data_IF_074213287964
#
_entry.id   IF_074213287964
#
_cell.length_a   1.000
_cell.length_b   1.000
_cell.length_c   1.000
_cell.angle_alpha   90.00
_cell.angle_beta   90.00
_cell.angle_gamma   90.00
#
_symmetry.space_group_name_H-M   'P 1'
#
loop_
_entity.id
_entity.type
_entity.pdbx_description
1 polymer ?
#
# COMPACT_ATOMS: atom_id res chain seq x y z
N UNK A 1 15.59 -23.50 11.35
CA UNK A 1 14.98 -23.39 11.31
C UNK A 1 14.13 -22.86 10.73
N UNK A 2 13.71 -22.72 11.05
CA UNK A 2 13.07 -22.51 10.29
C UNK A 2 12.77 -21.11 10.03
N UNK A 3 13.48 -20.52 9.07
CA UNK A 3 12.74 -19.47 8.64
C UNK A 3 11.78 -19.12 8.38
N UNK A 4 11.07 -18.52 9.11
CA UNK A 4 9.46 -18.16 8.72
C UNK A 4 9.31 -17.09 7.44
N UNK A 5 10.69 -16.09 7.03
CA UNK A 5 10.57 -15.68 6.75
C UNK A 5 9.64 -15.79 5.35
N UNK A 6 9.02 -15.34 5.35
CA UNK A 6 8.05 -15.51 3.75
C UNK A 6 8.14 -13.48 2.82
N UNK A 7 8.20 -13.73 1.66
CA UNK A 7 8.10 -12.23 1.38
C UNK A 7 6.77 -12.66 0.28
N UNK A 8 6.24 -11.98 0.01
CA UNK A 8 5.50 -11.34 -1.18
C UNK A 8 5.32 -10.18 -1.52
N UNK A 9 5.06 -10.00 -2.77
CA UNK A 9 5.37 -8.68 -3.99
C UNK A 9 3.94 -8.92 -4.66
N UNK A 10 3.95 -7.38 -4.75
CA UNK A 10 2.61 -7.23 -5.85
C UNK A 10 2.75 -5.90 -6.66
N UNK A 11 2.57 -6.14 -7.72
CA UNK A 11 2.63 -4.87 -8.58
C UNK A 11 1.28 -4.44 -8.17
N UNK A 12 0.59 -2.88 -8.07
CA UNK A 12 -0.42 -2.38 -8.75
C UNK A 12 0.17 -0.93 -9.12
N UNK A 13 -1.09 -0.55 -10.12
CA UNK A 13 -1.14 1.14 -10.22
C UNK A 13 -1.76 1.65 -9.51
N UNK A 14 -1.02 3.48 -9.15
CA UNK A 14 -1.70 4.27 -8.52
C UNK A 14 -3.24 4.72 -9.70
N UNK A 15 -4.37 4.52 -9.05
CA UNK A 15 -5.33 4.71 -10.15
C UNK A 15 -6.21 6.12 -9.49
N UNK A 16 -6.04 6.66 -8.56
CA UNK A 16 -6.19 7.67 -8.10
C UNK A 16 -5.43 9.24 -8.58
N UNK A 17 -6.78 9.75 -9.30
CA UNK A 17 -6.19 11.05 -10.08
C UNK A 17 -5.49 11.53 -9.53
N UNK A 18 -5.41 11.90 -8.18
CA UNK A 18 -4.15 12.90 -7.55
C UNK A 18 -2.99 12.41 -7.24
N UNK A 19 -2.67 10.63 -7.31
CA UNK A 19 -1.81 9.92 -7.03
C UNK A 19 -1.45 9.91 -5.77
N UNK A 20 -0.56 9.30 -4.96
CA UNK A 20 -0.60 8.79 -3.95
C UNK A 20 -0.72 10.10 -2.55
N UNK A 21 -1.45 10.73 -2.97
CA UNK A 21 -1.24 11.97 -1.52
C UNK A 21 -1.74 11.90 -0.72
N UNK A 22 -1.67 12.63 0.45
CA UNK A 22 -1.95 12.77 1.63
C UNK A 22 -2.90 11.23 2.24
N UNK A 23 -3.99 11.83 2.24
CA UNK A 23 -4.88 11.00 2.31
C UNK A 23 -4.81 9.59 2.08
N UNK A 24 -4.70 8.95 0.83
CA UNK A 24 -4.51 7.91 0.51
C UNK A 24 -3.08 7.06 1.11
N UNK A 25 -2.22 7.84 1.43
CA UNK A 25 -0.67 7.42 2.22
C UNK A 25 -0.91 7.22 3.71
N UNK A 26 -2.19 7.89 4.19
CA UNK A 26 -2.75 7.87 5.76
C UNK A 26 -3.10 6.24 5.50
N UNK A 27 -4.30 6.05 4.79
CA UNK A 27 -4.69 4.82 5.05
C UNK A 27 -4.08 4.11 4.92
N UNK A 28 -2.98 4.01 3.75
CA UNK A 28 -2.11 3.16 3.40
C UNK A 28 -1.38 2.71 4.81
N UNK A 29 -0.92 3.59 5.76
CA UNK A 29 -0.16 3.49 6.62
C UNK A 29 -0.53 2.67 7.46
N UNK A 30 -2.02 3.29 7.98
CA UNK A 30 -2.89 2.81 9.26
C UNK A 30 -3.26 0.97 8.44
N UNK A 31 -3.73 0.94 7.29
CA UNK A 31 -3.76 -0.95 7.16
C UNK A 31 -2.49 -1.46 7.00
N UNK A 32 -1.65 -0.33 6.99
CA UNK A 32 0.26 -1.34 6.69
C UNK A 32 0.51 -2.06 8.55
N UNK A 33 -0.35 -0.80 9.31
CA UNK A 33 0.23 -1.23 10.35
C UNK A 33 -0.71 -2.59 11.55
N UNK A 34 -1.70 -2.82 11.13
CA UNK A 34 -2.47 -4.09 11.04
C UNK A 34 -1.62 -5.89 11.25
N UNK A 35 -0.41 -5.32 9.99
CA UNK A 35 -0.40 -6.69 9.70
C UNK A 35 1.20 -6.51 10.76
N UNK A 36 1.86 -7.77 10.50
CA UNK A 36 3.29 -7.59 11.58
C UNK A 36 4.47 -7.76 10.27
N UNK A 37 4.03 -8.11 9.21
CA UNK A 37 4.79 -7.50 8.40
C UNK A 37 5.44 -6.69 8.15
N UNK A 38 6.83 -6.67 7.69
CA UNK A 38 7.55 -5.29 7.14
C UNK A 38 6.89 -5.18 5.82
N UNK A 39 6.79 -3.96 5.57
CA UNK A 39 5.93 -3.44 4.23
C UNK A 39 6.77 -2.51 3.87
N UNK A 40 7.23 -2.41 2.41
CA UNK A 40 8.03 -1.82 1.62
C UNK A 40 7.36 -1.18 0.26
N UNK A 41 7.50 -0.15 0.14
CA UNK A 41 7.04 0.34 -1.44
C UNK A 41 8.07 0.96 -2.09
N UNK A 42 8.14 0.34 -3.80
CA UNK A 42 9.16 0.45 -4.23
C UNK A 42 8.54 1.07 -5.67
N UNK A 43 9.00 2.64 -5.42
CA UNK A 43 8.93 3.29 -7.28
C UNK A 43 10.04 4.28 -7.44
N UNK A 44 10.50 3.21 -9.03
CA UNK A 44 11.24 3.81 -9.73
C UNK A 44 12.72 3.75 -9.20
N UNK A 45 12.79 2.65 -8.40
CA UNK A 45 14.60 2.92 -8.09
C UNK A 45 14.18 3.25 -5.82
N UNK A 46 13.34 4.02 -6.03
CA UNK A 46 13.08 4.64 -4.83
C UNK A 46 12.33 3.42 -3.41
N UNK A 47 12.93 2.84 -2.70
CA UNK A 47 12.14 2.40 -1.73
C UNK A 47 11.74 2.73 -0.56
N UNK A 48 10.35 3.26 0.05
CA UNK A 48 10.06 3.60 1.14
C UNK A 48 9.33 2.40 2.25
N UNK A 49 9.55 2.99 3.52
CA UNK A 49 8.62 2.23 4.40
C UNK A 49 7.52 2.08 4.57
N UNK A 50 6.78 1.07 4.43
CA UNK A 50 5.22 1.42 3.85
C UNK A 50 4.55 1.66 4.99
N UNK A 51 4.82 1.74 6.43
CA UNK A 51 4.80 2.29 7.77
C UNK A 51 4.91 3.64 8.01
N UNK A 52 5.25 4.35 7.34
CA UNK A 52 6.10 5.41 7.00
C UNK A 52 5.13 6.73 5.90
N UNK A 53 3.89 7.48 6.49
CA UNK A 53 3.35 8.23 5.90
C UNK A 53 4.93 9.13 5.01
N UNK A 54 5.73 9.68 5.92
CA UNK A 54 5.96 10.42 5.25
C UNK A 54 7.04 9.78 3.79
N UNK A 55 7.50 9.08 4.46
CA UNK A 55 8.36 7.84 3.27
C UNK A 55 7.37 7.68 1.92
N UNK A 56 6.16 7.43 2.36
CA UNK A 56 5.72 7.10 1.38
C UNK A 56 4.96 8.59 0.36
N UNK A 57 5.04 9.51 1.16
CA UNK A 57 4.69 10.92 0.20
C UNK A 57 6.10 11.08 -0.51
N UNK A 58 7.16 10.76 -0.62
CA UNK A 58 8.28 11.00 -0.71
C UNK A 58 8.54 10.57 -2.23
N UNK A 59 7.68 9.73 -2.25
CA UNK A 59 7.59 8.76 -3.55
C UNK A 59 7.41 10.08 -4.56
N UNK A 60 6.66 10.48 -4.40
CA UNK A 60 5.31 11.56 -5.10
C UNK A 60 5.12 10.70 -6.01
N UNK A 61 4.45 9.16 -5.97
CA UNK A 61 3.34 8.84 -7.55
C UNK A 61 2.14 9.64 -7.81
N UNK A 62 2.53 9.77 -9.18
CA UNK A 62 1.38 10.17 -9.74
C UNK A 62 0.49 9.35 -10.16
N UNK A 63 -0.66 9.72 -10.72
CA UNK A 63 -1.60 8.55 -11.55
C UNK A 63 -0.97 7.76 -11.92
N UNK A 64 -1.07 6.52 -11.93
CA UNK A 64 -0.67 5.30 -13.50
C UNK A 64 0.33 5.16 -13.14
N UNK A 65 1.53 5.60 -11.67
CA UNK A 65 2.84 5.05 -11.50
C UNK A 65 2.70 3.53 -11.14
N UNK A 66 2.99 2.94 -11.47
CA UNK A 66 3.60 1.38 -10.82
C UNK A 66 4.12 1.36 -9.83
N UNK A 67 3.39 1.38 -8.57
CA UNK A 67 4.24 1.19 -7.32
C UNK A 67 4.31 -0.88 -7.33
N UNK A 68 5.87 -1.26 -6.50
CA UNK A 68 5.56 -2.62 -6.19
C UNK A 68 5.85 -2.82 -4.76
N UNK A 69 4.77 -4.03 -4.52
CA UNK A 69 4.64 -3.31 -3.24
C UNK A 69 5.03 -4.78 -2.25
N UNK A 70 6.06 -4.90 -1.00
CA UNK A 70 6.42 -5.97 -0.70
C UNK A 70 6.66 -5.92 0.41
N UNK A 71 6.12 -7.30 1.43
CA UNK A 71 5.86 -7.24 2.37
C UNK A 71 6.61 -8.62 2.95
N UNK A 72 6.97 -8.71 4.09
CA UNK A 72 8.19 -9.92 4.68
C UNK A 72 7.89 -10.03 5.84
N UNK A 73 7.18 -11.06 6.03
CA UNK A 73 6.63 -11.80 7.20
C UNK A 73 5.68 -12.59 7.00
N UNK A 74 5.18 -13.05 8.59
CA UNK A 74 4.05 -14.24 8.00
C UNK A 74 2.76 -13.84 7.60
N UNK A 75 2.41 -12.40 7.60
CA UNK A 75 1.43 -12.30 7.12
C UNK A 75 1.23 -11.27 5.94
N UNK A 76 2.09 -11.86 5.51
CA UNK A 76 3.00 -10.75 3.88
C UNK A 76 2.33 -11.26 3.06
N UNK A 77 1.62 -12.00 2.84
CA UNK A 77 0.58 -12.43 1.36
C UNK A 77 -0.89 -11.99 1.96
N UNK A 78 -1.50 -11.63 2.96
CA UNK A 78 -2.10 -10.93 3.18
C UNK A 78 -1.75 -9.68 3.01
N UNK A 79 -0.84 -8.86 3.23
CA UNK A 79 -0.71 -7.47 3.89
C UNK A 79 -0.44 -6.75 2.36
N UNK A 80 -0.06 -8.10 1.31
CA UNK A 80 0.23 -7.14 0.10
C UNK A 80 -1.24 -7.11 -0.37
N UNK A 81 -2.18 -8.18 -0.64
CA UNK A 81 -3.24 -8.22 -1.11
C UNK A 81 -4.11 -7.10 -0.43
N UNK A 82 -3.93 -6.90 0.70
CA UNK A 82 -5.13 -6.40 0.88
C UNK A 82 -4.30 -4.38 0.81
N UNK A 83 -3.14 -4.24 0.75
CA UNK A 83 -2.98 -3.12 0.52
C UNK A 83 -2.75 -2.84 -1.03
N UNK A 84 -2.65 -3.74 -2.12
CA UNK A 84 -2.91 -3.64 -3.24
C UNK A 84 -4.10 -3.45 -3.88
N UNK A 85 -5.17 -3.55 -3.14
CA UNK A 85 -6.82 -3.42 -2.86
C UNK A 85 -6.99 -2.10 -2.73
N UNK A 86 -6.15 -1.33 -1.89
CA UNK A 86 -6.48 -0.01 -1.48
C UNK A 86 -6.08 0.76 -2.18
N UNK A 87 -5.03 0.12 -2.86
CA UNK A 87 -4.20 1.38 -4.07
C UNK A 87 -5.56 1.66 -5.00
N UNK A 88 -5.90 0.07 -5.92
CA UNK A 88 -6.58 0.42 -6.67
C UNK A 88 -7.67 0.55 -6.63
N UNK A 89 -8.16 0.59 -5.49
CA UNK A 89 -9.62 1.30 -4.71
C UNK A 89 -9.80 2.53 -4.75
N UNK A 90 -8.92 3.41 -4.79
CA UNK A 90 -9.15 4.48 -4.45
C UNK A 90 -9.25 5.78 -5.98
N UNK A 91 -9.38 4.82 -6.95
CA UNK A 91 -10.03 5.31 -7.65
C UNK A 91 -11.43 6.13 -7.67
N UNK A 92 -12.11 5.04 -6.35
CA UNK A 92 -13.22 5.44 -6.55
C UNK A 92 -13.34 6.06 -5.53
N UNK A 93 -13.14 7.22 -4.86
CA UNK A 93 -13.16 8.05 -3.88
C UNK A 93 -14.24 8.70 -3.22
N UNK A 94 -14.80 8.91 -4.49
CA UNK A 94 -16.30 9.46 -3.95
C UNK A 94 -17.20 8.50 -3.25
N UNK A 95 -17.16 6.82 -3.27
CA UNK A 95 -17.57 6.51 -2.74
C UNK A 95 -17.11 5.89 -1.73
N UNK A 96 -16.45 6.26 -0.67
CA UNK A 96 -15.95 5.63 0.27
C UNK A 96 -16.88 6.19 1.47
N UNK A 97 -17.65 7.23 0.87
CA UNK A 97 -18.48 7.23 2.03
C UNK A 97 -19.47 6.09 2.21
N UNK A 98 -19.74 6.06 0.92
CA UNK A 98 -20.68 4.24 0.80
C UNK A 98 -19.92 3.16 1.09
N UNK A 99 -18.91 3.04 1.08
CA UNK A 99 -18.09 1.84 1.79
C UNK A 99 -18.30 1.71 3.06
N UNK A 100 -18.45 2.89 3.76
CA UNK A 100 -18.85 2.88 4.98
C UNK A 100 -19.69 2.14 5.14
N UNK A 101 -20.96 2.41 4.66
CA UNK A 101 -21.86 1.37 4.97
C UNK A 101 -21.90 -0.30 4.88
N UNK A 102 -21.14 -0.26 4.33
CA UNK A 102 -20.97 -1.54 4.13
C UNK A 102 -19.93 -2.16 5.01
N UNK A 103 -19.87 -2.12 5.13
CA UNK A 103 -19.18 -2.78 6.35
C UNK A 103 -19.26 -2.80 6.92
#
# INVERSE_FOLDING_TARGET
MAQNFHVARRQVGVSNSLGLHMRVAGRFVKLAQAFQSDVRVCCEGIIANGKSILDLLSLAAESGTMLALEAEGCDAEDAVAALANLISAQSHESEDKIGESVC
#
